data_IF_429750047421
#
_entry.id   IF_429750047421
#
_cell.length_a   1.000
_cell.length_b   1.000
_cell.length_c   1.000
_cell.angle_alpha   90.00
_cell.angle_beta   90.00
_cell.angle_gamma   90.00
#
_symmetry.space_group_name_H-M   'P 1'
#
loop_
_entity.id
_entity.type
_entity.pdbx_description
1 polymer ?
#
# COMPACT_ATOMS: atom_id res chain seq x y z
N UNK A 1 -18.65 36.11 -2.53
CA UNK A 1 -18.79 34.88 -2.22
C UNK A 1 -17.49 34.00 -1.88
N UNK A 2 -17.00 33.29 -0.58
CA UNK A 2 -15.37 33.20 -0.68
C UNK A 2 -15.19 32.08 -1.28
N UNK A 3 -13.92 32.17 -1.96
CA UNK A 3 -12.81 31.23 -2.10
C UNK A 3 -12.66 30.04 -1.18
N UNK A 4 -12.97 28.95 -1.01
CA UNK A 4 -12.21 28.54 0.34
C UNK A 4 -11.02 28.20 0.10
N UNK A 5 -9.90 28.70 0.32
CA UNK A 5 -8.63 28.22 0.24
C UNK A 5 -8.45 27.00 1.25
N UNK A 6 -8.64 26.18 0.83
CA UNK A 6 -8.52 24.66 1.31
C UNK A 6 -6.86 24.90 2.15
N UNK A 7 -6.65 24.94 3.34
CA UNK A 7 -5.05 25.07 3.48
C UNK A 7 -4.27 23.48 2.98
N UNK A 8 -3.33 23.59 2.51
CA UNK A 8 -2.38 22.42 2.16
C UNK A 8 -2.49 21.40 2.55
N UNK A 9 -2.95 20.33 2.22
CA UNK A 9 -3.07 18.73 2.49
C UNK A 9 -1.85 18.38 2.71
N UNK A 10 -1.13 18.18 3.71
CA UNK A 10 0.11 17.34 3.64
C UNK A 10 -0.34 15.90 3.63
N UNK A 11 0.51 14.74 2.52
CA UNK A 11 -0.12 13.44 2.55
C UNK A 11 1.44 13.19 3.02
N UNK A 12 1.40 11.92 3.59
CA UNK A 12 2.32 11.03 4.14
C UNK A 12 2.23 9.55 3.57
N UNK A 13 3.18 9.46 2.41
CA UNK A 13 3.05 7.59 2.29
C UNK A 13 4.33 7.18 2.99
N UNK A 14 3.88 6.02 3.91
CA UNK A 14 5.05 4.56 4.02
C UNK A 14 5.03 3.78 2.93
N UNK A 15 6.23 3.25 2.65
CA UNK A 15 6.41 2.43 1.86
C UNK A 15 7.30 0.99 1.87
N UNK A 16 7.11 -0.03 1.48
CA UNK A 16 8.49 -0.98 1.33
C UNK A 16 8.96 -1.15 0.19
N UNK A 17 9.83 -1.61 0.22
CA UNK A 17 10.65 -2.06 -0.80
C UNK A 17 11.54 -3.49 -0.91
N UNK A 18 11.25 -4.56 -2.34
CA UNK A 18 11.78 -5.27 -2.05
C UNK A 18 13.35 -5.08 -2.68
N UNK A 19 14.20 -5.49 -1.90
CA UNK A 19 15.70 -5.10 -1.93
C UNK A 19 15.99 -6.15 -3.54
N UNK A 20 15.35 -7.08 -3.96
CA UNK A 20 15.97 -7.92 -5.56
C UNK A 20 15.49 -7.28 -6.37
N UNK A 21 13.90 -7.28 -6.39
CA UNK A 21 13.31 -6.87 -7.63
C UNK A 21 12.87 -5.44 -7.88
N UNK A 22 13.69 -4.77 -6.65
CA UNK A 22 13.84 -3.18 -6.56
C UNK A 22 12.13 -2.71 -7.01
N UNK A 23 10.90 -3.23 -6.14
CA UNK A 23 9.61 -3.00 -6.36
C UNK A 23 9.17 -2.32 -4.88
N UNK A 24 8.98 -1.30 -5.20
CA UNK A 24 8.04 -0.30 -4.02
C UNK A 24 6.86 -0.40 -3.88
N UNK A 25 6.16 -0.89 -2.64
CA UNK A 25 4.61 -0.76 -2.50
C UNK A 25 4.29 -0.17 -1.65
N UNK A 26 3.25 0.60 -1.09
CA UNK A 26 2.70 1.32 -0.61
C UNK A 26 2.20 0.37 0.83
N UNK A 27 2.73 0.49 2.10
CA UNK A 27 2.57 0.01 3.74
C UNK A 27 1.30 0.98 3.57
N UNK A 28 1.22 1.94 3.80
CA UNK A 28 0.23 2.96 4.89
C UNK A 28 0.19 4.37 3.99
N UNK A 29 -0.95 5.24 3.90
CA UNK A 29 -0.59 6.82 3.62
C UNK A 29 -1.61 7.47 4.75
N UNK A 30 -1.50 8.34 5.43
CA UNK A 30 -2.05 9.50 6.07
C UNK A 30 -1.92 10.53 5.73
N UNK A 31 -3.06 11.57 5.90
CA UNK A 31 -2.98 13.06 5.55
C UNK A 31 -3.81 14.04 6.31
N UNK A 32 -3.46 14.88 6.40
CA UNK A 32 -3.71 16.51 7.30
C UNK A 32 -2.89 17.92 7.02
N UNK A 33 -2.98 18.60 8.11
CA UNK A 33 -2.66 19.99 7.90
C UNK A 33 -1.07 20.29 9.30
N UNK A 34 -1.27 18.92 9.75
CA UNK A 34 -0.54 19.39 10.81
C UNK A 34 0.77 18.26 10.72
N UNK A 35 2.10 18.67 10.39
CA UNK A 35 3.24 17.54 10.25
C UNK A 35 3.40 16.26 11.15
N UNK A 36 3.29 16.68 12.26
CA UNK A 36 3.12 16.19 13.83
C UNK A 36 2.28 15.23 13.74
N UNK A 37 1.30 15.58 13.91
CA UNK A 37 0.02 14.64 13.83
C UNK A 37 -0.28 13.67 12.80
N UNK A 38 0.39 14.13 11.89
CA UNK A 38 0.55 12.93 10.30
C UNK A 38 1.45 11.68 10.92
N UNK A 39 2.85 12.31 11.55
CA UNK A 39 3.66 11.46 12.09
C UNK A 39 3.08 10.58 12.84
N UNK A 40 2.32 10.98 14.23
CA UNK A 40 2.42 10.70 15.19
C UNK A 40 1.03 9.20 14.83
N UNK A 41 -0.01 9.82 14.15
CA UNK A 41 -1.04 8.84 13.46
C UNK A 41 -0.32 7.48 12.82
N UNK A 42 0.74 7.69 11.68
CA UNK A 42 1.67 7.12 11.23
C UNK A 42 2.20 5.88 12.35
N UNK A 43 2.95 6.29 13.62
CA UNK A 43 3.58 5.95 14.50
C UNK A 43 2.06 5.06 15.06
N UNK A 44 1.16 5.69 14.94
CA UNK A 44 0.29 4.75 15.93
C UNK A 44 -0.16 3.50 15.03
N UNK A 45 -0.69 3.53 13.92
CA UNK A 45 -0.97 2.64 12.37
C UNK A 45 0.51 1.90 12.49
N UNK A 46 1.78 1.57 12.75
CA UNK A 46 2.65 1.05 12.42
C UNK A 46 3.07 0.07 14.47
N UNK A 47 2.05 0.47 15.00
CA UNK A 47 1.60 0.11 16.42
C UNK A 47 1.12 -1.76 15.99
N UNK A 48 -0.30 -0.80 15.66
CA UNK A 48 -1.39 -1.63 15.85
C UNK A 48 -1.96 -2.12 14.49
N UNK A 49 -1.48 -2.23 13.35
CA UNK A 49 -1.77 -2.52 11.75
C UNK A 49 -2.37 -4.22 12.13
N UNK A 50 -1.38 -4.72 12.71
CA UNK A 50 -1.30 -6.69 13.20
C UNK A 50 -2.38 -6.73 13.37
N UNK A 51 -2.85 -6.27 14.47
CA UNK A 51 -4.25 -6.26 14.92
C UNK A 51 -5.46 -6.29 14.28
N UNK A 52 -5.60 -5.22 13.37
CA UNK A 52 -6.12 -4.86 12.44
C UNK A 52 -6.70 -5.57 10.72
N UNK A 53 -5.86 -6.22 10.74
CA UNK A 53 -5.94 -5.92 8.83
C UNK A 53 -4.81 -7.35 8.65
N UNK A 54 -6.16 -8.60 7.98
CA UNK A 54 -5.66 -9.57 7.63
C UNK A 54 -4.28 -9.50 6.73
N UNK A 55 -3.30 -10.03 6.19
CA UNK A 55 -2.56 -10.99 5.62
C UNK A 55 -3.13 -11.46 4.08
N UNK A 56 -3.12 -10.76 2.80
CA UNK A 56 -2.99 -11.41 1.77
C UNK A 56 -1.72 -11.35 1.14
N UNK A 57 -1.93 -12.49 -0.11
CA UNK A 57 -0.55 -13.48 -0.78
C UNK A 57 -0.95 -12.66 -2.05
N UNK A 58 -0.40 -11.88 -2.99
CA UNK A 58 -0.75 -11.89 -4.07
C UNK A 58 0.31 -12.48 -5.25
N UNK A 59 -0.44 -13.43 -5.80
CA UNK A 59 0.68 -13.78 -7.26
C UNK A 59 0.50 -12.88 -8.56
N UNK A 60 1.82 -12.56 -9.09
CA UNK A 60 1.79 -11.65 -10.15
C UNK A 60 2.74 -11.46 -11.27
N UNK A 61 2.85 -11.17 -12.06
CA UNK A 61 3.97 -10.95 -13.59
C UNK A 61 3.79 -9.63 -13.96
N UNK A 62 5.58 -9.08 -13.94
CA UNK A 62 5.32 -8.08 -15.15
C UNK A 62 5.44 -8.34 -16.07
N UNK A 63 4.60 -7.61 -17.12
CA UNK A 63 4.50 -7.73 -18.13
C UNK A 63 5.51 -7.25 -19.49
N UNK A 64 6.75 -6.88 -18.77
CA UNK A 64 7.95 -5.84 -19.08
C UNK A 64 9.36 -7.16 -19.46
N UNK A 65 9.01 -7.46 -17.91
CA UNK A 65 10.09 -8.46 -17.56
C UNK A 65 10.24 -10.23 -17.63
N UNK A 66 9.29 -10.82 -17.79
CA UNK A 66 9.15 -12.36 -18.42
C UNK A 66 8.23 -12.70 -17.88
N UNK A 67 8.00 -14.38 -17.61
CA UNK A 67 6.92 -15.41 -16.81
C UNK A 67 7.19 -15.47 -15.90
N UNK A 68 8.11 -14.71 -14.72
CA UNK A 68 8.42 -15.28 -13.56
C UNK A 68 7.72 -15.11 -12.33
N UNK A 69 6.50 -15.94 -11.98
CA UNK A 69 5.62 -15.73 -10.98
C UNK A 69 6.46 -15.32 -9.49
N UNK A 70 5.78 -14.22 -9.85
CA UNK A 70 6.10 -13.27 -8.07
C UNK A 70 5.55 -13.34 -7.31
N UNK A 71 5.45 -13.45 -6.04
CA UNK A 71 4.48 -13.71 -4.62
C UNK A 71 5.07 -12.30 -3.56
N UNK A 72 3.87 -11.42 -3.57
CA UNK A 72 4.16 -10.18 -2.77
C UNK A 72 3.14 -10.29 -1.22
N UNK A 73 3.37 -10.03 -0.19
CA UNK A 73 2.81 -10.46 1.00
C UNK A 73 1.87 -8.82 1.40
N UNK A 74 0.87 -8.58 1.69
CA UNK A 74 0.49 -6.88 1.99
C UNK A 74 -0.63 -7.48 3.54
N UNK A 75 -0.41 -6.32 4.27
CA UNK A 75 -1.73 -6.74 5.35
C UNK A 75 -2.54 -5.19 4.79
N UNK A 76 -4.04 -5.51 5.12
CA UNK A 76 -5.10 -5.09 4.24
C UNK A 76 -6.32 -5.50 4.94
N UNK A 77 -7.16 -4.13 5.00
CA UNK A 77 -8.91 -4.47 5.45
C UNK A 77 -9.64 -5.67 4.89
N UNK A 78 -9.48 -5.70 3.12
CA UNK A 78 -10.05 -6.09 2.31
C UNK A 78 -8.85 -6.26 0.76
N UNK A 79 -9.56 -6.85 -0.22
CA UNK A 79 -8.90 -7.08 -1.23
C UNK A 79 -8.53 -6.12 -2.02
N UNK A 80 -9.75 -4.63 -2.15
CA UNK A 80 -9.50 -3.25 -2.29
C UNK A 80 -8.18 -2.56 -2.06
N UNK A 81 -8.28 -2.47 -0.85
CA UNK A 81 -7.38 -1.75 0.14
C UNK A 81 -5.38 -2.60 -0.02
N UNK A 82 -5.35 -4.10 -0.29
CA UNK A 82 -4.61 -4.33 -0.54
C UNK A 82 -3.88 -4.25 -1.97
N UNK A 83 -4.65 -3.88 -2.87
CA UNK A 83 -4.85 -3.88 -4.29
C UNK A 83 -4.17 -2.22 -4.66
N UNK A 84 -5.00 -1.48 -4.02
CA UNK A 84 -4.71 -0.31 -3.94
C UNK A 84 -3.09 0.26 -3.58
N UNK A 85 -2.67 -0.98 -2.43
CA UNK A 85 -1.23 -0.75 -1.83
C UNK A 85 -0.12 -1.50 -2.81
N UNK A 86 -0.59 -2.32 -3.47
CA UNK A 86 0.08 -3.31 -4.82
C UNK A 86 0.39 -2.14 -6.08
N UNK A 87 -0.31 -1.88 -6.45
CA UNK A 87 -0.36 -0.72 -7.54
C UNK A 87 -0.11 0.74 -7.41
N UNK A 88 0.45 1.01 -6.12
CA UNK A 88 1.26 2.38 -5.85
C UNK A 88 1.94 2.95 -6.24
N UNK A 89 1.90 4.11 -6.92
CA UNK A 89 2.29 4.93 -8.12
C UNK A 89 2.91 3.66 -9.34
N UNK A 90 1.78 2.89 -9.61
CA UNK A 90 2.28 1.85 -11.13
C UNK A 90 1.40 1.93 -11.70
N UNK A 91 1.54 1.89 -13.11
CA UNK A 91 0.46 1.58 -14.11
C UNK A 91 -0.20 0.27 -14.24
N UNK A 92 -1.19 -0.27 -13.63
CA UNK A 92 -1.84 -1.45 -13.91
C UNK A 92 -1.97 -2.35 -14.87
N UNK A 93 -1.72 -2.10 -15.92
CA UNK A 93 -1.50 -2.42 -17.33
C UNK A 93 0.28 -3.10 -16.86
N UNK A 94 1.18 -2.47 -16.45
CA UNK A 94 2.15 -3.20 -16.17
C UNK A 94 2.52 -4.72 -15.68
N UNK A 95 1.34 -5.03 -14.94
CA UNK A 95 1.05 -6.30 -13.94
C UNK A 95 -0.43 -7.20 -14.30
N UNK A 96 0.27 -8.43 -14.59
CA UNK A 96 -1.03 -9.39 -14.40
C UNK A 96 -0.86 -10.27 -12.94
N UNK A 97 -1.93 -10.01 -12.42
CA UNK A 97 -2.43 -10.92 -10.95
C UNK A 97 -3.27 -12.14 -11.15
N UNK A 98 -2.54 -13.45 -10.71
CA UNK A 98 -3.07 -14.67 -11.09
C UNK A 98 -4.08 -14.87 -9.92
N UNK A 99 -3.72 -14.67 -8.67
CA UNK A 99 -4.61 -15.04 -7.62
C UNK A 99 -3.91 -14.05 -6.58
N UNK A 100 -5.00 -14.01 -5.88
CA UNK A 100 -5.34 -13.38 -4.41
C UNK A 100 -5.87 -14.05 -3.64
N UNK A 101 -4.68 -14.35 -2.44
CA UNK A 101 -5.44 -15.40 -1.44
C UNK A 101 -5.06 -14.39 -0.05
N UNK A 102 -6.46 -14.97 0.50
CA UNK A 102 -6.59 -14.23 2.34
C UNK A 102 -5.83 -15.40 2.88
N UNK A 103 -5.32 -15.15 3.88
CA UNK A 103 -4.40 -15.89 5.05
C UNK A 103 -4.82 -15.08 6.10
N UNK A 104 -6.28 -15.86 6.75
CA UNK A 104 -6.64 -15.48 7.69
C UNK A 104 -5.64 -16.21 8.73
N UNK A 105 -5.23 -15.32 9.85
CA UNK A 105 -4.36 -15.35 11.01
C UNK A 105 -3.08 -15.90 10.77
N UNK A 106 -1.85 -15.01 10.69
CA UNK A 106 -0.99 -15.30 10.84
C UNK A 106 -0.06 -14.83 12.39
#
# INVERSE_FOLDING_TARGET
MGSNSQAPTIKLDLITINQEHNHKFLFHSCAGNNKINILEEMIAYINEYKKHQETYAIEWIENKKGDEVQTSWFRGNDIFDVLNKFFYNKEKSQFKIFKIKLMPSA
#
